data_IF_555598858609
#
_entry.id   IF_555598858609
#
_cell.length_a   1.000
_cell.length_b   1.000
_cell.length_c   1.000
_cell.angle_alpha   90.00
_cell.angle_beta   90.00
_cell.angle_gamma   90.00
#
_symmetry.space_group_name_H-M   'P 1'
#
loop_
_entity.id
_entity.type
_entity.pdbx_description
1 polymer ?
#
# COMPACT_ATOMS: atom_id res chain seq x y z
N UNK A 1 -19.11 -2.04 -10.12
CA UNK A 1 -18.45 -2.88 -9.77
C UNK A 1 -18.43 -3.43 -8.66
N UNK A 2 -18.60 -4.70 -8.70
CA UNK A 2 -18.74 -4.99 -7.14
C UNK A 2 -17.17 -5.64 -6.68
N UNK A 3 -17.27 -4.96 -5.25
CA UNK A 3 -15.65 -5.44 -4.64
C UNK A 3 -15.72 -6.53 -3.63
N UNK A 4 -15.45 -7.91 -4.40
CA UNK A 4 -15.33 -9.40 -3.57
C UNK A 4 -14.96 -9.15 -1.88
N UNK A 5 -15.90 -9.56 -0.99
CA UNK A 5 -15.80 -9.35 0.61
C UNK A 5 -14.34 -9.90 1.01
N UNK A 6 -13.23 -9.46 1.76
CA UNK A 6 -12.14 -10.36 2.11
C UNK A 6 -11.34 -9.78 1.54
N UNK A 7 -11.12 -9.40 0.64
CA UNK A 7 -10.02 -9.40 -0.44
C UNK A 7 -8.77 -8.18 -0.24
N UNK A 8 -8.44 -7.66 0.93
CA UNK A 8 -7.13 -6.77 1.25
C UNK A 8 -6.06 -7.17 -0.24
N UNK A 9 -5.69 -8.24 -0.43
CA UNK A 9 -4.86 -8.57 -1.29
C UNK A 9 -4.81 -7.99 -3.08
N UNK A 10 -6.41 -7.67 -3.06
CA UNK A 10 -6.95 -6.64 -4.31
C UNK A 10 -6.90 -5.58 -4.34
N UNK A 11 -6.49 -4.70 -3.19
CA UNK A 11 -7.02 -3.19 -2.50
C UNK A 11 -5.45 -2.92 -2.45
N UNK A 12 -5.28 -1.89 -3.60
CA UNK A 12 -3.66 -1.31 -3.95
C UNK A 12 -3.98 -0.34 -2.43
N UNK A 13 -4.61 0.07 -1.82
CA UNK A 13 -4.46 0.78 -1.30
C UNK A 13 -3.26 0.38 0.26
N UNK A 14 -3.35 -0.88 0.61
CA UNK A 14 -2.77 -1.65 1.48
C UNK A 14 -1.45 -1.45 1.07
N UNK A 15 -1.33 -2.07 -0.27
CA UNK A 15 0.20 -1.49 -0.39
C UNK A 15 0.57 -0.17 -0.31
N UNK A 16 -0.08 0.61 -0.43
CA UNK A 16 0.38 2.15 -0.39
C UNK A 16 0.54 2.58 1.22
N UNK A 17 -0.04 1.71 1.88
CA UNK A 17 0.38 2.12 3.29
C UNK A 17 1.32 1.31 4.26
N UNK A 18 1.79 -0.31 3.14
CA UNK A 18 2.81 -0.86 3.78
C UNK A 18 3.98 0.08 3.17
N UNK A 19 4.18 0.98 1.85
CA UNK A 19 5.32 1.77 1.56
C UNK A 19 5.49 2.76 2.20
N UNK A 20 3.79 3.64 2.98
CA UNK A 20 3.77 4.33 3.66
C UNK A 20 4.83 4.46 5.55
N UNK A 21 4.69 3.08 5.58
CA UNK A 21 5.31 2.29 7.07
C UNK A 21 6.37 2.05 6.86
N UNK A 22 7.23 1.36 5.76
CA UNK A 22 8.66 1.41 5.49
C UNK A 22 9.17 2.53 5.55
N UNK A 23 8.39 3.39 4.90
CA UNK A 23 9.63 4.74 4.67
C UNK A 23 9.85 5.16 6.13
N UNK A 24 8.68 5.29 7.09
CA UNK A 24 8.85 5.48 8.98
C UNK A 24 10.19 4.74 9.26
N UNK A 25 9.52 3.51 9.21
CA UNK A 25 10.37 2.66 9.95
C UNK A 25 11.80 3.15 9.46
N UNK A 26 11.96 3.48 8.35
CA UNK A 26 13.90 3.55 8.21
C UNK A 26 13.72 5.09 8.40
N UNK A 27 13.08 6.19 9.15
CA UNK A 27 13.77 7.46 10.02
C UNK A 27 14.50 6.86 11.11
N UNK A 28 15.89 7.64 11.09
CA UNK A 28 16.91 7.67 12.33
C UNK A 28 17.10 9.36 12.84
N UNK A 29 17.01 9.15 13.91
CA UNK A 29 15.97 9.03 14.96
C UNK A 29 14.36 8.74 14.31
N UNK A 30 13.68 7.58 15.12
CA UNK A 30 12.75 7.66 14.63
C UNK A 30 11.80 8.71 15.20
N UNK A 31 10.06 8.83 14.90
CA UNK A 31 9.14 10.16 15.68
C UNK A 31 9.35 9.48 16.80
N UNK A 32 9.07 10.06 18.44
CA UNK A 32 9.05 10.07 19.35
C UNK A 32 7.89 10.26 20.05
N UNK A 33 7.17 11.49 19.02
CA UNK A 33 6.10 12.23 19.49
C UNK A 33 4.71 11.94 18.62
N UNK A 34 3.55 12.19 18.79
CA UNK A 34 2.35 11.93 18.28
C UNK A 34 2.59 13.24 17.26
N UNK A 35 3.22 14.24 17.38
CA UNK A 35 3.56 15.47 16.81
C UNK A 35 4.06 15.05 15.26
N UNK A 36 5.57 14.51 15.83
CA UNK A 36 6.66 14.42 14.97
C UNK A 36 6.37 12.82 13.82
N UNK A 37 5.45 11.88 14.25
CA UNK A 37 4.33 11.24 13.34
C UNK A 37 4.10 11.61 12.55
N UNK A 38 3.22 12.27 13.13
CA UNK A 38 2.16 13.25 11.91
C UNK A 38 3.34 14.18 10.75
N UNK A 39 4.08 14.93 11.18
CA UNK A 39 4.62 15.19 10.29
C UNK A 39 5.57 14.52 9.28
N UNK A 40 6.34 13.36 10.22
CA UNK A 40 6.97 12.66 9.05
C UNK A 40 5.82 11.33 8.04
N UNK A 41 4.42 11.31 8.68
CA UNK A 41 3.51 10.83 7.70
C UNK A 41 3.26 11.42 6.43
N UNK A 42 3.15 12.98 6.69
CA UNK A 42 2.94 14.13 5.83
C UNK A 42 3.91 14.20 4.66
N UNK A 43 5.35 14.16 5.08
CA UNK A 43 6.16 14.55 4.40
C UNK A 43 6.69 12.93 3.23
N UNK A 44 6.66 11.68 4.10
CA UNK A 44 6.33 10.56 3.76
C UNK A 44 4.83 10.30 2.27
N UNK A 45 4.51 10.75 2.68
CA UNK A 45 3.04 10.95 1.45
C UNK A 45 3.25 11.76 0.80
N UNK A 46 3.72 13.28 0.92
CA UNK A 46 4.07 13.66 -0.45
C UNK A 46 5.57 13.87 -1.16
N UNK A 47 6.35 12.70 -0.69
CA UNK A 47 7.42 12.22 -1.12
C UNK A 47 7.17 10.87 -1.83
N UNK A 48 5.95 10.59 -2.31
CA UNK A 48 5.82 9.22 -2.83
C UNK A 48 6.26 9.41 -4.20
N UNK A 49 6.75 8.88 -4.88
CA UNK A 49 7.03 8.99 -6.61
C UNK A 49 5.44 8.69 -7.14
N UNK A 50 5.31 9.91 -7.95
CA UNK A 50 4.08 9.28 -8.27
C UNK A 50 3.72 8.13 -9.88
N UNK A 51 4.70 7.63 -9.94
CA UNK A 51 5.35 6.45 -10.86
C UNK A 51 5.05 5.41 -9.76
N UNK A 52 5.50 5.20 -8.73
CA UNK A 52 5.17 4.42 -7.79
C UNK A 52 3.68 4.01 -7.45
N UNK A 53 2.88 4.91 -7.62
CA UNK A 53 0.97 5.15 -7.62
C UNK A 53 0.82 3.97 -8.61
N UNK A 54 1.35 5.32 -9.93
CA UNK A 54 1.20 4.30 -10.89
C UNK A 54 1.48 2.47 -11.46
N UNK A 55 2.37 2.40 -11.09
CA UNK A 55 2.70 1.05 -10.41
C UNK A 55 1.43 -0.06 -9.78
N UNK A 56 1.00 0.72 -9.08
CA UNK A 56 0.06 -0.41 -8.07
C UNK A 56 -1.36 -0.14 -8.86
N UNK A 57 -1.93 0.86 -9.28
CA UNK A 57 -2.76 1.12 -10.36
C UNK A 57 -2.95 -0.19 -11.26
N UNK A 58 -1.75 -0.25 -12.13
CA UNK A 58 -1.30 -1.02 -13.33
C UNK A 58 -1.54 -1.82 -13.29
N UNK A 59 -0.86 -2.32 -12.01
CA UNK A 59 -0.61 -3.69 -11.21
C UNK A 59 -1.97 -4.29 -11.01
N UNK A 60 -3.35 -3.67 -10.95
CA UNK A 60 -4.89 -4.33 -10.56
C UNK A 60 -5.26 -5.85 -11.33
N UNK A 61 -5.14 -5.74 -12.73
CA UNK A 61 -5.06 -6.62 -13.62
C UNK A 61 -4.51 -7.97 -13.00
N UNK A 62 -3.26 -7.74 -13.16
CA UNK A 62 -2.38 -8.82 -12.45
C UNK A 62 -2.97 -9.80 -11.56
N UNK A 63 -3.53 -8.36 -10.09
CA UNK A 63 -3.72 -9.07 -8.88
C UNK A 63 -5.20 -9.83 -8.87
N UNK A 64 -6.16 -8.93 -9.80
CA UNK A 64 -7.59 -9.95 -10.17
C UNK A 64 -7.50 -11.04 -10.78
N UNK A 65 -6.40 -11.08 -11.86
CA UNK A 65 -5.77 -12.50 -12.40
C UNK A 65 -5.61 -13.93 -11.30
N UNK A 66 -4.43 -13.27 -10.67
CA UNK A 66 -4.00 -13.80 -9.55
C UNK A 66 -5.18 -14.30 -8.66
N UNK A 67 -6.16 -13.70 -8.33
CA UNK A 67 -7.26 -14.27 -7.73
C UNK A 67 -8.15 -14.85 -8.53
N UNK A 68 -8.58 -14.80 -9.18
CA UNK A 68 -9.53 -15.42 -10.25
C UNK A 68 -8.44 -16.94 -10.13
N UNK A 69 -6.97 -16.87 -10.44
CA UNK A 69 -6.35 -18.65 -10.87
C UNK A 69 -6.45 -19.65 -9.08
N UNK A 70 -6.54 -18.77 -8.09
CA UNK A 70 -6.65 -18.78 -6.40
C UNK A 70 -7.95 -19.37 -6.15
N UNK A 71 -8.94 -19.16 -6.86
CA UNK A 71 -10.51 -19.10 -7.08
C UNK A 71 -11.03 -18.69 -5.57
N UNK A 72 -10.68 -17.24 -5.72
CA UNK A 72 -11.07 -16.29 -4.71
C UNK A 72 -10.33 -16.64 -3.43
N UNK A 73 -9.35 -17.74 -3.53
CA UNK A 73 -8.17 -17.90 -2.24
C UNK A 73 -7.63 -16.41 -2.19
N UNK A 74 -6.46 -16.52 -1.14
CA UNK A 74 -5.27 -16.07 -0.52
C UNK A 74 -4.18 -15.57 -1.91
N UNK A 75 -3.73 -14.22 -2.39
CA UNK A 75 -3.13 -14.34 -2.82
C UNK A 75 -1.61 -13.59 -2.57
N UNK A 76 -0.56 -13.83 -3.15
CA UNK A 76 0.86 -12.98 -2.27
C UNK A 76 1.13 -11.50 -2.46
N UNK A 77 -0.37 -11.01 -2.38
CA UNK A 77 -0.52 -9.40 -2.64
C UNK A 77 -0.48 -8.81 -1.00
#
# INVERSE_FOLDING_TARGET
MAWPAISPDLNPIEHFWDQLQRKLNQLRPGPRTSAELRQALINAWYNIPRDAINRLIHSMRRRCQAGIYVHGGHTPY
#
